data_IF_599934283106
#
_entry.id   IF_599934283106
#
_cell.length_a   1.000
_cell.length_b   1.000
_cell.length_c   1.000
_cell.angle_alpha   90.00
_cell.angle_beta   90.00
_cell.angle_gamma   90.00
#
_symmetry.space_group_name_H-M   'P 1'
#
loop_
_entity.id
_entity.type
_entity.pdbx_description
1 polymer ?
#
# COMPACT_ATOMS: atom_id res chain seq x y z
N UNK A 1 2.14 -11.01 -6.68
CA UNK A 1 3.02 -10.06 -6.10
C UNK A 1 3.80 -10.44 -5.11
N UNK A 2 5.02 -10.54 -4.44
CA UNK A 2 5.66 -10.80 -3.35
C UNK A 2 5.98 -9.70 -2.48
N UNK A 3 5.80 -9.49 -1.48
CA UNK A 3 6.32 -8.70 -0.52
C UNK A 3 6.50 -9.73 0.83
N UNK A 4 7.95 -8.85 1.04
CA UNK A 4 8.97 -9.67 1.73
C UNK A 4 9.48 -8.74 2.87
N UNK A 5 9.69 -9.06 4.21
CA UNK A 5 10.52 -8.17 5.35
C UNK A 5 12.19 -8.75 4.95
N UNK A 6 12.20 -9.85 4.58
CA UNK A 6 13.47 -10.50 4.24
C UNK A 6 14.03 -11.08 2.70
N UNK A 7 14.28 -9.95 2.36
CA UNK A 7 14.36 -9.22 0.52
C UNK A 7 16.28 -10.01 0.50
N UNK A 8 16.65 -10.63 1.02
CA UNK A 8 18.24 -11.63 1.11
C UNK A 8 17.58 -12.96 1.01
N UNK A 9 16.72 -13.62 1.99
CA UNK A 9 16.42 -14.74 1.68
C UNK A 9 15.29 -15.36 0.80
N UNK A 10 14.47 -14.78 -0.11
CA UNK A 10 13.40 -15.09 -0.98
C UNK A 10 13.95 -14.39 -2.37
N UNK A 11 13.98 -15.49 -3.03
CA UNK A 11 14.09 -14.85 -4.58
C UNK A 11 13.02 -14.57 -4.98
N UNK A 12 13.04 -13.65 -5.99
CA UNK A 12 12.00 -12.68 -6.97
C UNK A 12 10.63 -12.27 -6.50
N UNK A 13 11.19 -11.29 -5.23
CA UNK A 13 10.59 -10.07 -4.98
C UNK A 13 10.63 -8.90 -5.53
N UNK A 14 9.30 -8.49 -5.58
CA UNK A 14 8.81 -7.26 -5.51
C UNK A 14 8.62 -6.05 -4.65
N UNK A 15 8.38 -6.37 -3.85
CA UNK A 15 8.24 -4.94 -2.80
C UNK A 15 8.75 -5.55 -1.35
N UNK A 16 10.10 -4.73 -1.06
CA UNK A 16 10.31 -4.81 0.23
C UNK A 16 9.41 -4.02 1.61
N UNK A 17 9.29 -4.75 2.73
CA UNK A 17 8.85 -4.60 3.66
C UNK A 17 10.01 -4.02 4.69
N UNK A 18 9.66 -2.98 5.38
CA UNK A 18 10.84 -2.54 6.20
C UNK A 18 10.01 -1.23 7.41
N UNK A 19 9.63 -2.03 8.91
CA UNK A 19 8.40 -1.82 9.69
C UNK A 19 9.48 -0.33 9.88
N UNK A 20 10.52 0.46 10.30
CA UNK A 20 10.73 0.93 11.07
C UNK A 20 10.25 2.62 9.61
N UNK A 21 10.89 1.88 8.23
CA UNK A 21 10.13 3.09 7.06
C UNK A 21 8.91 3.11 6.59
N UNK A 22 8.14 1.83 6.80
CA UNK A 22 7.28 2.04 5.76
C UNK A 22 5.87 1.65 6.89
N UNK A 23 5.87 1.28 8.40
CA UNK A 23 4.71 1.64 9.24
C UNK A 23 3.47 2.27 9.28
N UNK A 24 4.27 3.42 9.21
CA UNK A 24 2.83 4.35 9.46
C UNK A 24 2.60 4.89 7.92
N UNK A 25 3.41 5.02 6.67
CA UNK A 25 2.67 4.56 5.19
C UNK A 25 1.48 3.66 5.51
N UNK A 26 1.57 2.61 6.26
CA UNK A 26 1.14 1.14 5.90
C UNK A 26 -0.29 1.52 6.51
N UNK A 27 0.05 2.45 8.01
CA UNK A 27 -0.93 2.72 8.79
C UNK A 27 -1.99 3.27 7.64
N UNK A 28 -1.98 4.58 7.26
CA UNK A 28 -2.39 5.25 6.73
C UNK A 28 -3.03 4.72 5.44
N UNK A 29 -2.39 3.90 4.91
CA UNK A 29 -3.24 3.58 3.46
C UNK A 29 -4.49 2.73 4.03
N UNK A 30 -4.15 1.72 5.02
CA UNK A 30 -4.52 0.62 5.55
C UNK A 30 -6.22 1.40 5.74
N UNK A 31 -6.35 2.60 6.63
CA UNK A 31 -7.15 3.41 7.29
C UNK A 31 -7.84 4.60 5.93
N UNK A 32 -7.18 5.07 4.96
CA UNK A 32 -7.82 5.34 3.95
C UNK A 32 -8.71 4.29 3.09
N UNK A 33 -8.03 3.07 2.80
CA UNK A 33 -9.24 1.93 1.94
C UNK A 33 -9.71 1.16 2.97
N UNK A 34 -9.67 1.33 4.14
CA UNK A 34 -11.05 0.92 4.98
C UNK A 34 -12.00 1.97 5.11
N UNK A 35 -11.63 3.24 5.28
CA UNK A 35 -12.70 4.75 5.32
C UNK A 35 -13.29 4.73 4.07
N UNK A 36 -12.94 4.28 3.40
CA UNK A 36 -13.31 4.70 1.59
C UNK A 36 -14.05 3.27 1.31
N UNK A 37 -14.08 2.17 2.03
CA UNK A 37 -14.91 0.84 1.94
C UNK A 37 -14.55 0.17 1.01
N UNK A 38 -13.16 0.55 0.63
CA UNK A 38 -12.49 -0.49 -0.84
C UNK A 38 -11.74 -1.86 -0.18
N UNK A 39 -12.17 -1.76 0.89
CA UNK A 39 -11.69 -3.15 1.93
C UNK A 39 -12.47 -4.13 2.82
N UNK A 40 -12.77 -5.26 2.49
CA UNK A 40 -13.79 -6.07 3.05
C UNK A 40 -12.49 -7.43 3.80
N UNK A 41 -13.12 -7.71 4.98
CA UNK A 41 -12.90 -8.65 5.24
C UNK A 41 -13.77 -10.16 5.21
N UNK A 42 -13.73 -11.21 4.61
CA UNK A 42 -14.22 -12.22 4.77
C UNK A 42 -14.35 -12.77 6.43
N UNK A 43 -15.40 -13.56 6.48
CA UNK A 43 -16.24 -13.55 8.20
C UNK A 43 -15.17 -14.59 8.65
N UNK A 44 -14.27 -15.17 7.76
CA UNK A 44 -13.20 -16.59 8.50
C UNK A 44 -12.02 -15.84 8.89
N UNK A 45 -11.71 -14.85 8.27
CA UNK A 45 -10.29 -14.05 8.65
C UNK A 45 -10.36 -12.67 9.47
N UNK A 46 -11.85 -12.05 9.38
CA UNK A 46 -12.46 -10.79 10.15
C UNK A 46 -11.34 -10.85 11.13
N UNK A 47 -11.23 -11.59 12.21
CA UNK A 47 -10.30 -11.37 12.94
C UNK A 47 -8.96 -10.71 13.48
N UNK A 48 -8.15 -10.87 12.26
CA UNK A 48 -7.63 -10.08 11.34
C UNK A 48 -7.32 -8.77 11.03
N UNK A 49 -8.10 -7.90 11.00
CA UNK A 49 -8.61 -6.75 10.58
C UNK A 49 -7.91 -5.74 11.56
N UNK A 50 -6.95 -5.14 10.93
CA UNK A 50 -6.41 -4.07 12.19
C UNK A 50 -6.99 -3.33 12.68
N UNK A 51 -8.37 -3.06 12.63
CA UNK A 51 -8.90 -2.20 13.00
C UNK A 51 -9.48 -2.97 14.25
N UNK A 52 -9.28 -4.15 14.63
CA UNK A 52 -9.34 -4.81 15.49
C UNK A 52 -8.74 -4.27 17.23
N UNK A 53 -7.00 -3.89 16.67
CA UNK A 53 -6.24 -3.31 17.55
C UNK A 53 -5.48 -1.74 17.12
N UNK A 54 -6.39 -1.37 16.40
CA UNK A 54 -6.25 0.31 16.46
C UNK A 54 -6.32 0.69 17.53
N UNK A 55 -5.49 1.33 18.44
CA UNK A 55 -5.57 2.09 19.76
C UNK A 55 -5.25 4.06 19.22
N UNK A 56 -6.25 4.30 19.59
CA UNK A 56 -6.07 6.16 19.33
C UNK A 56 -5.11 6.69 21.20
N UNK A 57 -3.82 7.07 20.52
CA UNK A 57 -3.22 7.88 21.73
C UNK A 57 -3.57 9.18 21.92
N UNK A 58 -3.73 9.83 22.97
CA UNK A 58 -3.97 11.24 23.63
C UNK A 58 -3.53 12.10 22.55
N UNK A 59 -4.10 12.81 21.92
CA UNK A 59 -4.21 13.97 21.28
C UNK A 59 -2.84 14.54 21.60
N UNK A 60 -1.77 14.96 20.65
CA UNK A 60 -0.51 16.29 20.84
C UNK A 60 -1.04 17.12 19.89
N UNK A 61 0.04 18.34 20.04
CA UNK A 61 -0.40 19.45 19.18
C UNK A 61 -0.65 19.67 18.10
N UNK A 62 -0.36 18.05 17.46
CA UNK A 62 -0.09 17.81 15.91
C UNK A 62 -1.63 17.08 15.58
N UNK A 63 -2.27 16.74 16.22
CA UNK A 63 -3.45 15.84 16.45
C UNK A 63 -3.37 14.63 17.03
N UNK A 64 -4.68 13.55 16.50
CA UNK A 64 -4.80 12.43 17.33
C UNK A 64 -4.04 11.80 16.24
N UNK A 65 -3.23 11.46 17.00
CA UNK A 65 -1.95 10.10 16.89
C UNK A 65 -2.69 8.39 16.97
N UNK A 66 -2.65 7.38 15.98
CA UNK A 66 -3.23 6.18 16.07
C UNK A 66 -2.05 5.03 16.15
N UNK A 67 -2.21 4.04 16.85
CA UNK A 67 -0.97 3.02 16.55
C UNK A 67 -1.50 1.54 16.92
N UNK A 68 -0.99 0.41 16.45
CA UNK A 68 -1.29 -0.46 16.63
C UNK A 68 -0.85 -1.13 18.02
N UNK A 69 -1.80 -1.69 18.62
CA UNK A 69 -1.19 -2.41 20.21
C UNK A 69 -0.72 -3.33 19.83
N UNK A 70 0.84 -3.30 19.76
CA UNK A 70 1.52 -4.29 20.27
C UNK A 70 1.88 -5.50 20.66
N UNK A 71 0.64 -5.80 21.59
CA UNK A 71 0.56 -6.43 22.55
C UNK A 71 -0.15 -7.46 21.87
N UNK A 72 -1.84 -7.18 20.96
CA UNK A 72 -2.10 -7.79 20.00
C UNK A 72 -2.00 -8.00 18.71
N UNK A 73 -1.14 -7.37 17.94
CA UNK A 73 -0.97 -7.64 16.80
C UNK A 73 -0.25 -8.94 16.64
N UNK A 74 -0.85 -9.58 15.40
CA UNK A 74 -0.21 -11.02 15.17
C UNK A 74 0.27 -10.90 13.64
N UNK A 75 0.89 -12.04 13.13
CA UNK A 75 1.43 -12.38 12.08
C UNK A 75 0.29 -12.35 10.41
N UNK A 76 -1.08 -12.46 10.83
CA UNK A 76 -2.18 -12.60 10.15
C UNK A 76 -2.54 -11.06 9.99
N UNK A 77 -2.32 -10.05 11.36
CA UNK A 77 -2.77 -8.52 10.81
C UNK A 77 -2.07 -7.60 10.10
N UNK A 78 -0.27 -8.30 10.26
CA UNK A 78 0.75 -8.09 9.45
C UNK A 78 0.55 -8.12 7.94
N UNK A 79 0.02 -9.57 7.49
CA UNK A 79 -0.27 -10.30 6.29
C UNK A 79 -1.37 -9.04 5.53
N UNK A 80 -2.56 -8.96 6.46
CA UNK A 80 -3.69 -8.22 5.50
C UNK A 80 -2.85 -6.86 5.67
N UNK A 81 -2.47 -6.09 6.63
CA UNK A 81 -2.09 -4.98 6.29
C UNK A 81 -1.22 -4.64 5.11
N UNK A 82 0.18 -5.52 4.80
CA UNK A 82 1.29 -5.56 3.73
C UNK A 82 0.07 -6.15 2.53
N UNK A 83 -0.95 -6.92 2.34
CA UNK A 83 -1.74 -7.05 1.24
C UNK A 83 -2.91 -5.82 0.68
N UNK A 84 -2.74 -5.25 1.88
CA UNK A 84 -3.58 -3.73 1.39
C UNK A 84 -2.54 -2.66 0.79
N UNK A 85 -1.47 -2.56 1.38
CA UNK A 85 -0.25 -1.86 1.14
C UNK A 85 0.17 -2.24 0.05
N UNK A 86 0.64 -3.31 -0.35
CA UNK A 86 0.93 -4.13 -1.97
C UNK A 86 -0.15 -3.78 -3.22
N UNK A 87 -1.34 -3.57 -2.45
CA UNK A 87 -2.49 -3.62 -3.54
C UNK A 87 -2.34 -1.94 -3.42
N UNK A 88 -2.31 -1.30 -3.10
CA UNK A 88 -2.22 0.44 -3.32
C UNK A 88 -1.43 0.84 -3.88
N UNK A 89 -0.22 0.02 -3.68
CA UNK A 89 1.08 0.57 -4.84
C UNK A 89 1.08 0.27 -6.30
N UNK A 90 0.58 -1.35 -6.50
CA UNK A 90 0.30 -1.85 -7.63
C UNK A 90 -0.40 -0.39 -8.32
N UNK A 91 -1.72 -0.34 -7.74
CA UNK A 91 -2.73 0.25 -8.38
C UNK A 91 -2.66 1.82 -8.73
N UNK A 92 -2.14 2.26 -7.80
CA UNK A 92 -1.09 3.91 -8.11
C UNK A 92 0.01 3.56 -8.67
N UNK A 93 0.66 2.84 -9.15
CA UNK A 93 2.05 2.23 -9.94
C UNK A 93 1.30 2.48 -11.55
N UNK A 94 0.42 2.05 -11.69
CA UNK A 94 -0.70 1.24 -13.25
C UNK A 94 -1.42 2.31 -13.26
N UNK A 95 -2.20 3.64 -12.59
CA UNK A 95 -3.02 4.56 -13.13
C UNK A 95 -1.99 5.94 -13.30
N UNK A 96 -0.59 5.58 -12.82
CA UNK A 96 0.40 6.13 -13.65
C UNK A 96 0.96 6.14 -14.79
N UNK A 97 1.02 4.88 -15.11
CA UNK A 97 1.59 4.51 -16.47
C UNK A 97 0.05 4.48 -17.61
N UNK A 98 -0.79 4.60 -17.11
CA UNK A 98 -2.37 4.13 -17.91
C UNK A 98 -2.03 5.95 -18.02
N UNK A 99 -1.69 6.41 -17.57
CA UNK A 99 -1.58 8.14 -17.83
C UNK A 99 -0.77 8.55 -18.52
N UNK A 100 -0.08 8.03 -19.02
CA UNK A 100 1.44 7.94 -20.14
C UNK A 100 1.15 7.40 -21.07
N UNK A 101 0.15 6.89 -21.55
CA UNK A 101 -0.02 6.52 -22.63
C UNK A 101 -0.43 7.76 -23.86
N UNK A 102 1.13 7.78 -24.20
CA UNK A 102 0.99 8.99 -25.01
C UNK A 102 -0.19 9.54 -26.00
N UNK A 103 -0.73 10.69 -26.06
CA UNK A 103 -1.76 10.93 -27.57
C UNK A 103 -0.83 11.11 -28.29
N UNK A 104 -1.02 10.48 -29.57
CA UNK A 104 -0.69 10.61 -30.96
C UNK A 104 -0.41 12.18 -31.31
N UNK A 105 -1.06 13.22 -30.65
CA UNK A 105 -1.23 14.80 -30.79
C UNK A 105 0.15 14.69 -30.57
N UNK A 106 1.29 14.78 -29.28
CA UNK A 106 1.95 15.06 -29.00
C UNK A 106 2.98 14.51 -29.55
N UNK A 107 3.16 13.31 -30.54
CA UNK A 107 4.24 13.48 -31.37
C UNK A 107 4.43 14.44 -32.85
N UNK A 108 5.64 15.18 -32.62
CA UNK A 108 5.89 15.96 -33.62
C UNK A 108 6.32 15.25 -34.47
N UNK A 109 5.36 14.82 -35.87
CA UNK A 109 5.68 14.29 -37.27
C UNK A 109 6.87 15.00 -37.76
N UNK A 110 7.57 15.84 -37.24
CA UNK A 110 9.09 17.02 -38.11
C UNK A 110 9.40 16.46 -37.29
N UNK A 111 9.91 15.63 -36.13
CA UNK A 111 10.94 15.04 -35.54
C UNK A 111 11.31 13.88 -36.07
N UNK A 112 10.27 12.74 -36.97
CA UNK A 112 10.61 11.61 -37.17
C UNK A 112 11.31 11.65 -38.36
N UNK A 113 12.62 10.79 -38.46
CA UNK A 113 13.89 10.93 -39.21
C UNK A 113 13.81 10.68 -40.95
N UNK A 114 12.69 9.75 -41.16
CA UNK A 114 11.92 9.78 -42.31
C UNK A 114 10.14 9.99 -42.46
N UNK A 115 9.70 11.09 -42.42
CA UNK A 115 8.22 11.06 -43.16
C UNK A 115 8.27 11.07 -45.04
N UNK A 116 7.92 10.30 -45.63
CA UNK A 116 8.11 10.40 -47.05
C UNK A 116 6.72 11.72 -47.49
#
# INVERSE_FOLDING_TARGET
MVVTDSPNLIKNWQLKFDAQQHLEEVIRIYQASYRGGLVEFENSITRYNPMNILQVRKIDKKGMQQEFDSSSLDNGHIAALLAIWASHKIATAYGVMSNQVQKEDDIDRAMLPFSI
#
